data_IF_188571903701
#
_entry.id   IF_188571903701
#
_cell.length_a   1.000
_cell.length_b   1.000
_cell.length_c   1.000
_cell.angle_alpha   90.00
_cell.angle_beta   90.00
_cell.angle_gamma   90.00
#
_symmetry.space_group_name_H-M   'P 1'
#
loop_
_entity.id
_entity.type
_entity.pdbx_description
1 polymer ?
#
# COMPACT_ATOMS: atom_id res chain seq x y z
N UNK A 1 7.49 9.72 -2.96
CA UNK A 1 8.45 8.57 -2.35
C UNK A 1 7.01 8.19 -0.88
N UNK A 2 6.49 9.22 -0.68
CA UNK A 2 5.39 9.29 0.29
C UNK A 2 4.46 8.33 -0.14
N UNK A 3 4.15 7.91 -1.51
CA UNK A 3 2.88 7.10 -2.17
C UNK A 3 3.27 5.66 -2.11
N UNK A 4 4.39 5.82 -1.94
CA UNK A 4 4.62 4.32 -1.81
C UNK A 4 4.83 3.67 0.02
N UNK A 5 5.12 4.63 0.85
CA UNK A 5 4.98 4.44 1.67
C UNK A 5 2.73 4.27 2.37
N UNK A 6 2.27 5.63 1.61
CA UNK A 6 0.78 5.44 1.89
C UNK A 6 0.36 4.10 1.71
N UNK A 7 1.16 3.21 0.27
CA UNK A 7 -0.27 2.28 -0.78
C UNK A 7 0.97 1.26 0.85
N UNK A 8 2.13 0.94 0.68
CA UNK A 8 2.65 -0.52 1.31
C UNK A 8 1.86 -0.64 2.76
N UNK A 9 1.37 0.66 3.62
CA UNK A 9 0.48 0.59 5.21
C UNK A 9 -1.15 0.36 4.68
N UNK A 10 -1.49 -0.20 3.43
CA UNK A 10 -2.68 -0.47 2.93
C UNK A 10 -2.33 -2.13 3.49
N UNK A 11 -4.07 -2.91 3.70
CA UNK A 11 -4.42 -3.92 4.18
C UNK A 11 -4.08 -4.55 4.88
N UNK A 12 -3.70 -3.88 6.12
CA UNK A 12 -3.06 -3.63 7.82
C UNK A 12 -1.29 -4.08 7.21
N UNK A 13 -0.86 -3.31 6.39
CA UNK A 13 0.89 -3.17 6.12
C UNK A 13 0.91 -5.05 5.18
N UNK A 14 0.00 -5.72 4.83
CA UNK A 14 0.05 -7.13 4.39
C UNK A 14 0.22 -7.13 3.31
N UNK A 15 0.47 -7.99 1.93
CA UNK A 15 0.35 -8.67 0.90
C UNK A 15 -1.46 -8.47 0.19
N UNK A 16 -1.66 -7.59 0.08
CA UNK A 16 -3.02 -7.93 -0.86
C UNK A 16 -3.55 -9.39 -1.63
N UNK A 17 -2.39 -10.00 -2.12
CA UNK A 17 -2.91 -10.83 -2.45
C UNK A 17 -2.90 -12.02 -1.75
N UNK A 18 -1.95 -12.15 -1.29
CA UNK A 18 -1.57 -13.68 -0.16
C UNK A 18 -2.31 -13.53 1.29
N UNK A 19 -2.34 -12.33 2.05
CA UNK A 19 -2.82 -11.78 3.00
C UNK A 19 -1.96 -12.67 4.31
N UNK A 20 -0.93 -13.31 4.17
CA UNK A 20 0.39 -13.99 4.66
C UNK A 20 1.37 -13.44 5.02
N UNK A 21 1.90 -12.91 3.73
CA UNK A 21 3.33 -11.88 4.07
C UNK A 21 2.87 -10.51 4.22
N UNK A 22 3.77 -9.64 4.93
CA UNK A 22 4.37 -8.51 4.90
C UNK A 22 4.15 -7.49 3.61
N UNK A 23 4.05 -6.68 3.54
CA UNK A 23 3.94 -6.09 1.46
C UNK A 23 5.02 -5.49 1.91
N UNK A 24 6.32 -5.44 0.77
CA UNK A 24 7.18 -4.93 0.59
C UNK A 24 7.57 -4.06 -0.53
N UNK A 25 6.57 -4.33 -1.02
CA UNK A 25 6.77 -3.26 -2.88
C UNK A 25 5.39 -3.17 -2.73
N UNK A 26 5.41 -2.14 -4.07
CA UNK A 26 3.93 -2.13 -4.78
C UNK A 26 3.95 -2.98 -6.02
N UNK A 27 2.81 -3.19 -6.43
CA UNK A 27 2.18 -3.76 -7.48
C UNK A 27 1.38 -3.08 -8.46
N UNK A 28 1.35 -2.96 -9.27
CA UNK A 28 0.42 -2.35 -9.92
C UNK A 28 -0.97 -3.71 -10.85
N UNK A 29 -2.04 -3.35 -10.62
CA UNK A 29 -3.38 -4.09 -10.43
C UNK A 29 -3.35 -4.92 -11.93
N UNK A 30 -3.23 -3.60 -12.86
CA UNK A 30 -3.62 -3.54 -14.57
C UNK A 30 -2.07 -3.52 -14.59
N UNK A 31 -1.10 -4.11 -14.88
CA UNK A 31 0.16 -4.12 -15.69
C UNK A 31 0.40 -2.84 -16.38
N UNK A 32 1.48 -2.09 -16.28
CA UNK A 32 2.19 -1.12 -17.25
C UNK A 32 1.95 -1.56 -18.60
N UNK A 33 2.71 -2.49 -18.52
CA UNK A 33 2.54 -2.93 -20.20
C UNK A 33 1.40 -3.18 -20.69
N UNK A 34 0.18 -3.35 -20.27
CA UNK A 34 -0.96 -3.51 -20.62
C UNK A 34 -1.83 -2.16 -20.27
N UNK A 35 -1.28 -1.01 -20.67
CA UNK A 35 -1.97 0.05 -20.54
C UNK A 35 -2.16 0.16 -19.19
N UNK A 36 -2.38 -0.48 -18.36
CA UNK A 36 -2.40 0.12 -16.41
C UNK A 36 -1.51 1.43 -16.21
N UNK A 37 -2.01 2.63 -15.35
CA UNK A 37 -1.70 4.10 -15.24
C UNK A 37 -0.58 3.65 -13.88
N UNK A 38 0.04 4.02 -13.58
CA UNK A 38 0.69 4.24 -13.01
C UNK A 38 0.48 5.53 -11.89
N UNK A 39 -0.32 5.75 -10.98
CA UNK A 39 -1.28 5.93 -10.46
C UNK A 39 -1.64 5.69 -9.06
N UNK A 40 -1.87 5.86 -8.18
CA UNK A 40 -2.36 5.19 -6.84
C UNK A 40 -3.19 4.68 -6.84
N UNK A 41 -4.09 4.84 -7.75
CA UNK A 41 -5.75 3.99 -7.83
C UNK A 41 -5.42 2.54 -8.62
N UNK A 42 -4.13 2.44 -9.38
CA UNK A 42 -3.90 1.49 -10.00
C UNK A 42 -3.02 0.35 -9.17
N UNK A 43 -2.17 1.45 -7.78
CA UNK A 43 -1.19 0.38 -6.95
C UNK A 43 -1.84 -0.12 -5.77
N UNK A 44 -1.24 -1.41 -5.45
CA UNK A 44 -1.09 -2.19 -4.24
C UNK A 44 -0.54 -3.01 -3.50
N UNK A 45 -0.26 -3.21 -2.53
CA UNK A 45 0.82 -3.46 -1.20
C UNK A 45 0.69 -5.01 -2.03
N UNK A 46 2.13 -5.63 -2.07
CA UNK A 46 2.34 -6.93 -2.11
C UNK A 46 3.65 -7.06 -1.72
N UNK A 47 3.87 -9.04 -1.76
CA UNK A 47 4.72 -9.08 -1.10
C UNK A 47 6.06 -9.63 -2.33
N UNK A 48 6.81 -9.80 -2.28
CA UNK A 48 8.06 -10.01 -3.05
C UNK A 48 7.68 -11.20 -4.05
N UNK A 49 7.31 -12.35 -3.80
CA UNK A 49 7.07 -13.51 -4.48
C UNK A 49 5.98 -13.74 -5.28
N UNK A 50 4.63 -12.92 -4.46
CA UNK A 50 3.50 -12.62 -5.05
C UNK A 50 3.67 -11.43 -6.72
N UNK A 51 4.20 -10.62 -5.90
CA UNK A 51 5.03 -9.25 -6.99
C UNK A 51 5.43 -10.33 -8.42
N UNK A 52 6.64 -10.78 -8.19
CA UNK A 52 6.84 -11.39 -9.17
C UNK A 52 6.68 -12.22 -10.01
N UNK A 53 5.65 -13.30 -9.02
CA UNK A 53 5.01 -14.14 -9.79
C UNK A 53 3.74 -13.90 -10.52
N UNK A 54 2.95 -12.88 -10.02
CA UNK A 54 2.23 -12.11 -11.20
C UNK A 54 3.05 -11.29 -11.97
N UNK A 55 4.19 -10.64 -12.34
CA UNK A 55 4.76 -9.98 -13.25
C UNK A 55 3.65 -9.01 -13.88
N UNK A 56 3.63 -9.50 -15.23
CA UNK A 56 2.95 -8.98 -16.47
C UNK A 56 1.55 -9.45 -16.40
N UNK A 57 0.82 -10.45 -15.61
CA UNK A 57 -0.03 -11.14 -16.13
C UNK A 57 -1.24 -10.22 -14.99
N UNK A 58 -2.66 -10.52 -16.18
CA UNK A 58 -3.77 -9.92 -15.33
C UNK A 58 -4.36 -10.88 -14.28
N UNK A 59 -4.82 -10.03 -13.17
CA UNK A 59 -5.33 -10.48 -12.33
C UNK A 59 -5.74 -11.90 -12.07
N UNK A 60 -6.56 -11.74 -13.10
CA UNK A 60 -7.80 -12.81 -13.28
C UNK A 60 -6.89 -14.22 -13.48
N UNK A 61 -5.66 -14.02 -14.24
CA UNK A 61 -5.27 -14.90 -15.55
C UNK A 61 -4.23 -15.65 -14.61
N UNK A 62 -3.66 -14.77 -13.43
CA UNK A 62 -2.67 -15.06 -12.38
C UNK A 62 -3.85 -15.82 -11.41
N UNK A 63 -4.54 -15.62 -10.94
CA UNK A 63 -5.38 -16.17 -9.58
C UNK A 63 -5.26 -17.76 -10.34
N UNK A 64 -6.47 -17.92 -11.36
CA UNK A 64 -6.63 -18.92 -11.98
C UNK A 64 -5.40 -19.84 -12.02
N UNK A 65 -3.93 -19.24 -12.52
CA UNK A 65 -2.83 -20.08 -12.72
C UNK A 65 -2.57 -20.91 -11.12
N UNK A 66 -2.26 -20.21 -9.89
CA UNK A 66 -2.18 -20.13 -9.01
C UNK A 66 -3.29 -21.20 -8.30
N UNK A 67 -4.23 -21.15 -8.54
CA UNK A 67 -5.33 -22.03 -8.37
C UNK A 67 -5.44 -23.14 -8.92
N UNK A 68 -4.89 -23.37 -10.11
CA UNK A 68 -4.64 -24.48 -11.16
C UNK A 68 -3.72 -25.12 -10.55
N UNK A 69 -2.53 -24.59 -10.22
CA UNK A 69 -0.79 -25.36 -9.02
C UNK A 69 -1.81 -25.73 -8.13
N UNK A 70 -2.78 -24.97 -7.52
CA UNK A 70 -2.67 -25.64 -6.20
C UNK A 70 -3.97 -26.89 -6.09
N UNK A 71 -4.46 -26.79 -7.01
CA UNK A 71 -6.10 -27.68 -7.16
C UNK A 71 -5.73 -29.04 -8.41
N UNK A 72 -5.05 -28.68 -8.93
CA UNK A 72 -4.97 -29.48 -10.65
C UNK A 72 -5.32 -30.91 -10.59
N UNK A 73 -4.64 -31.55 -9.88
CA UNK A 73 -4.22 -32.97 -9.89
C UNK A 73 -5.58 -33.26 -8.55
N UNK A 74 -6.40 -32.62 -8.39
CA UNK A 74 -7.93 -32.80 -7.71
C UNK A 74 -9.22 -32.64 -9.22
N UNK A 75 -8.97 -31.94 -9.65
CA UNK A 75 -10.15 -31.23 -11.21
C UNK A 75 -9.29 -32.47 -12.20
N UNK A 76 -8.63 -32.95 -12.34
CA UNK A 76 -7.59 -33.58 -13.99
C UNK A 76 -9.03 -35.04 -13.88
N UNK A 77 -9.17 -35.44 -14.73
CA UNK A 77 -10.12 -36.79 -14.53
C UNK A 77 -8.77 -37.75 -14.85
N UNK A 78 -7.25 -37.42 -15.16
CA UNK A 78 -6.29 -38.93 -15.02
C UNK A 78 -4.92 -37.30 -15.31
N UNK A 79 -3.95 -38.30 -14.49
CA UNK A 79 -3.85 -38.73 -13.62
C UNK A 79 -4.59 -38.41 -12.06
N UNK A 80 -5.04 -38.62 -11.40
CA UNK A 80 -5.92 -37.90 -10.39
C UNK A 80 -6.50 -36.57 -10.07
N UNK A 81 -7.96 -36.92 -9.78
CA UNK A 81 -9.06 -36.00 -10.01
C UNK A 81 -10.17 -36.13 -10.39
N UNK A 82 -11.39 -36.61 -9.14
CA UNK A 82 -12.77 -36.85 -9.39
C UNK A 82 -13.89 -35.47 -9.01
N UNK A 83 -13.20 -34.53 -9.19
CA UNK A 83 -14.15 -33.70 -8.53
C UNK A 83 -14.42 -32.68 -10.01
N UNK A 84 -13.89 -33.00 -10.67
CA UNK A 84 -14.22 -32.08 -12.31
C UNK A 84 -14.04 -30.37 -12.52
N UNK A 85 -14.35 -29.74 -13.48
CA UNK A 85 -13.84 -28.95 -13.96
C UNK A 85 -14.75 -27.56 -13.17
N UNK A 86 -15.90 -27.77 -12.93
CA UNK A 86 -17.03 -27.49 -12.52
C UNK A 86 -16.43 -26.90 -11.19
N UNK A 87 -15.96 -28.13 -10.36
CA UNK A 87 -15.42 -27.74 -9.08
C UNK A 87 -14.35 -26.61 -8.54
N UNK A 88 -13.80 -26.76 -9.92
CA UNK A 88 -12.40 -25.94 -10.09
C UNK A 88 -12.46 -24.53 -10.36
N UNK A 89 -13.24 -24.44 -11.22
CA UNK A 89 -14.27 -22.91 -11.89
C UNK A 89 -14.71 -22.08 -10.17
N UNK A 90 -15.28 -23.16 -9.39
CA UNK A 90 -16.09 -22.60 -8.40
C UNK A 90 -14.27 -22.21 -7.23
N UNK A 91 -13.52 -22.66 -7.45
CA UNK A 91 -12.11 -22.20 -6.57
C UNK A 91 -11.67 -21.46 -7.15
N UNK A 92 -11.67 -21.39 -8.31
CA UNK A 92 -11.36 -19.47 -9.34
C UNK A 92 -11.69 -18.65 -8.88
N UNK A 93 -12.68 -18.86 -9.40
CA UNK A 93 -14.20 -17.14 -8.46
C UNK A 93 -13.85 -17.07 -7.29
N UNK A 94 -14.28 -18.26 -6.24
CA UNK A 94 -13.64 -17.79 -5.12
C UNK A 94 -12.66 -16.86 -4.63
N UNK A 95 -11.55 -17.58 -5.27
CA UNK A 95 -9.75 -17.58 -4.82
C UNK A 95 -9.89 -15.61 -5.73
N UNK A 96 -10.51 -15.72 -6.79
CA UNK A 96 -10.45 -14.40 -7.25
C UNK A 96 -11.40 -12.97 -6.71
N UNK A 97 -12.35 -13.59 -6.06
CA UNK A 97 -13.36 -12.43 -5.63
C UNK A 97 -12.65 -12.20 -4.00
N UNK A 98 -12.03 -13.09 -3.32
CA UNK A 98 -11.29 -12.82 -2.23
C UNK A 98 -10.04 -12.07 -2.57
N UNK A 99 -9.51 -12.17 -3.58
CA UNK A 99 -8.30 -11.04 -3.68
C UNK A 99 -9.14 -9.74 -4.49
N UNK A 100 -10.07 -9.98 -5.06
CA UNK A 100 -10.15 -8.51 -5.88
C UNK A 100 -11.11 -7.76 -4.25
N UNK A 101 -11.82 -8.36 -3.30
CA UNK A 101 -12.46 -7.64 -1.99
C UNK A 101 -11.21 -7.32 -1.46
N UNK A 102 -10.14 -7.46 -1.37
CA UNK A 102 -8.76 -7.30 -0.99
C UNK A 102 -8.48 -5.86 -1.64
N UNK A 103 -8.12 -6.06 -3.01
CA UNK A 103 -7.99 -4.83 -3.92
C UNK A 103 -8.76 -3.45 -3.58
N UNK A 104 -10.30 -3.74 -3.57
CA UNK A 104 -11.79 -2.92 -3.21
C UNK A 104 -11.25 -2.16 -2.26
N UNK A 105 -10.74 -2.84 -1.34
CA UNK A 105 -10.85 -2.66 0.32
C UNK A 105 -9.07 -1.60 0.31
N UNK A 106 -8.23 -1.76 -0.12
CA UNK A 106 -7.16 -1.20 -0.74
C UNK A 106 -7.36 -0.22 -1.23
N UNK A 107 -7.89 0.06 -2.43
CA UNK A 107 -8.43 1.51 -3.42
C UNK A 107 -9.17 2.10 -2.60
N UNK A 108 -10.21 1.82 -1.43
CA UNK A 108 -11.09 2.26 -0.28
C UNK A 108 -10.14 3.17 0.66
N UNK A 109 -9.00 2.58 1.09
CA UNK A 109 -8.65 3.19 2.54
C UNK A 109 -7.29 4.15 1.62
N UNK A 110 -7.08 4.33 0.34
CA UNK A 110 -6.45 5.16 -0.62
C UNK A 110 -7.45 6.32 -1.13
N UNK A 111 -8.71 5.88 -1.05
CA UNK A 111 -9.85 7.48 -1.21
C UNK A 111 -9.41 8.09 0.17
N UNK A 112 -9.17 7.65 0.91
CA UNK A 112 -9.48 8.57 2.37
C UNK A 112 -8.52 9.82 2.25
N UNK A 113 -9.43 11.04 2.37
CA UNK A 113 -8.38 11.90 1.93
C UNK A 113 -7.08 12.79 3.01
N UNK A 114 -7.57 12.18 4.01
CA UNK A 114 -6.97 12.44 5.32
C UNK A 114 -5.65 11.51 5.56
N UNK A 115 -6.41 10.21 5.50
CA UNK A 115 -5.41 9.96 5.18
C UNK A 115 -3.78 10.20 3.95
N UNK A 116 -4.27 10.40 2.81
CA UNK A 116 -3.61 10.75 1.99
C UNK A 116 -2.47 12.19 2.34
N UNK A 117 -3.51 12.80 2.79
CA UNK A 117 -2.65 14.31 3.22
C UNK A 117 -1.79 14.16 4.41
N UNK A 118 -2.12 13.02 5.23
CA UNK A 118 -1.33 12.68 6.85
C UNK A 118 0.05 11.87 6.21
N UNK A 119 0.09 11.38 5.18
CA UNK A 119 0.74 10.85 3.98
C UNK A 119 1.96 11.67 3.75
N UNK A 120 1.39 13.14 2.84
CA UNK A 120 2.27 14.07 2.46
C UNK A 120 2.43 14.67 3.53
N UNK A 121 1.89 15.16 4.23
CA UNK A 121 2.60 15.84 5.48
C UNK A 121 4.00 15.46 6.06
N UNK A 122 3.68 13.68 6.52
CA UNK A 122 4.69 13.58 7.16
C UNK A 122 5.65 13.08 6.07
N UNK A 123 5.76 12.58 5.33
CA UNK A 123 6.26 12.31 4.01
C UNK A 123 6.70 12.50 2.51
N UNK A 124 6.46 13.59 2.88
CA UNK A 124 6.53 14.55 1.22
C UNK A 124 8.15 15.05 0.84
N UNK A 125 9.41 14.94 2.11
CA UNK A 125 9.97 15.41 1.76
C UNK A 125 10.84 13.93 1.69
N UNK A 126 10.49 12.82 1.36
CA UNK A 126 11.32 11.80 1.69
C UNK A 126 11.75 11.38 -0.32
N UNK A 127 12.78 10.84 -0.30
CA UNK A 127 13.70 10.96 -2.02
C UNK A 127 12.97 9.50 -2.25
N UNK A 128 13.99 9.13 -3.56
CA UNK A 128 13.17 7.88 -4.29
C UNK A 128 14.02 6.88 -3.22
N UNK A 129 15.54 7.19 -3.01
CA UNK A 129 16.18 6.14 -2.54
C UNK A 129 16.42 6.34 -0.85
N UNK A 130 15.51 6.75 -0.32
CA UNK A 130 14.93 7.04 1.09
C UNK A 130 14.98 5.86 1.22
N UNK A 131 15.79 5.12 2.49
CA UNK A 131 15.84 3.57 2.73
C UNK A 131 14.63 3.47 3.76
N UNK A 132 13.66 3.59 3.15
CA UNK A 132 12.29 3.68 4.53
C UNK A 132 11.99 2.05 5.26
N UNK A 133 12.22 1.01 4.47
CA UNK A 133 12.24 -0.07 4.85
C UNK A 133 12.99 -0.37 6.22
N UNK A 134 14.20 -0.11 6.43
CA UNK A 134 15.12 0.38 7.51
C UNK A 134 14.39 0.65 8.79
N UNK A 135 13.20 1.89 8.46
CA UNK A 135 12.62 2.68 9.36
C UNK A 135 11.07 1.39 9.70
N UNK A 136 10.47 0.84 8.64
CA UNK A 136 9.27 0.24 8.86
C UNK A 136 8.71 0.22 9.66
N UNK A 137 9.27 -0.72 11.13
CA UNK A 137 8.47 -0.90 12.47
C UNK A 137 8.32 0.45 12.73
N UNK A 138 9.25 1.43 12.54
CA UNK A 138 8.99 2.73 13.37
C UNK A 138 8.04 3.61 12.98
N UNK A 139 7.89 3.39 11.57
CA UNK A 139 6.48 3.75 10.37
C UNK A 139 5.38 3.30 10.81
N UNK A 140 5.35 1.90 11.37
CA UNK A 140 3.79 0.72 11.59
C UNK A 140 2.99 1.35 12.44
N UNK A 141 4.48 1.46 14.21
CA UNK A 141 3.62 2.07 15.08
C UNK A 141 2.72 3.58 15.00
N UNK A 142 3.37 4.61 13.90
CA UNK A 142 2.60 5.63 13.55
C UNK A 142 1.83 5.83 13.06
N UNK A 143 1.52 4.58 11.97
CA UNK A 143 0.63 4.67 11.42
C UNK A 143 -0.67 3.96 12.19
N UNK A 144 -0.21 2.45 12.59
CA UNK A 144 -1.13 2.22 13.16
C UNK A 144 -1.81 3.40 14.29
N UNK A 145 -1.26 3.98 15.31
CA UNK A 145 -1.48 4.80 16.19
C UNK A 145 -2.14 6.10 15.26
N UNK A 146 -2.05 6.80 14.06
CA UNK A 146 -2.64 7.68 13.24
C UNK A 146 -3.90 6.97 12.63
N UNK A 147 -3.83 5.83 12.48
CA UNK A 147 -5.27 5.18 11.42
C UNK A 147 -6.23 5.31 12.93
N UNK A 148 -5.89 4.90 14.25
CA UNK A 148 -6.59 4.86 15.39
C UNK A 148 -7.07 6.25 16.07
N UNK A 149 -6.12 7.19 15.94
CA UNK A 149 -6.53 8.54 16.28
C UNK A 149 -7.49 9.86 14.99
N UNK A 150 -7.55 8.48 13.68
CA UNK A 150 -8.54 9.61 12.52
C UNK A 150 -7.65 10.37 11.89
N UNK A 151 -6.09 10.00 11.15
CA UNK A 151 -5.23 10.21 10.55
C UNK A 151 -5.02 11.99 10.94
N UNK A 152 -4.60 12.24 12.12
CA UNK A 152 -5.04 13.98 13.19
C UNK A 152 -3.47 14.71 12.01
N UNK A 153 -4.04 16.40 11.72
CA UNK A 153 -2.84 16.75 10.92
C UNK A 153 -2.15 17.49 11.91
N UNK A 154 -0.35 17.33 11.61
CA UNK A 154 0.21 18.04 12.24
C UNK A 154 0.21 19.41 13.00
N UNK A 155 0.26 20.11 13.91
CA UNK A 155 0.43 21.19 14.42
C UNK A 155 0.99 22.56 13.88
N UNK A 156 0.24 23.06 13.32
CA UNK A 156 0.97 24.12 12.37
C UNK A 156 2.23 24.57 12.47
N UNK A 157 3.17 25.35 11.94
CA UNK A 157 4.46 25.11 11.80
C UNK A 157 4.44 26.51 13.08
N UNK A 158 5.67 26.85 14.34
CA UNK A 158 5.13 28.46 15.05
C UNK A 158 5.12 29.55 13.99
N UNK A 159 5.03 30.43 14.16
CA UNK A 159 5.31 31.62 13.79
C UNK A 159 6.67 32.40 14.27
N UNK A 160 7.25 32.48 13.03
CA UNK A 160 8.80 32.85 13.08
C UNK A 160 8.89 34.44 12.66
N UNK A 161 9.75 35.07 13.92
CA UNK A 161 10.30 36.60 13.02
C UNK A 161 11.24 36.52 13.18
N UNK A 162 12.13 37.58 12.29
CA UNK A 162 13.54 37.59 11.78
C UNK A 162 14.69 38.46 12.96
N UNK A 163 15.18 38.20 13.84
CA UNK A 163 15.95 39.10 14.94
C UNK A 163 17.18 39.12 14.37
N UNK A 164 18.06 40.82 14.22
CA UNK A 164 19.14 40.83 14.18
C UNK A 164 19.79 40.97 15.60
N UNK A 165 20.59 39.83 16.00
CA UNK A 165 21.86 39.76 16.60
C UNK A 165 23.00 40.37 16.34
N UNK A 166 23.86 40.19 16.71
CA UNK A 166 25.58 40.63 16.90
C UNK A 166 26.17 39.80 16.25
N UNK A 167 25.56 38.20 15.53
CA UNK A 167 25.80 37.20 14.72
C UNK A 167 25.04 37.73 13.51
N UNK A 168 24.18 37.90 13.46
CA UNK A 168 23.33 38.24 11.96
C UNK A 168 22.26 38.51 12.23
N UNK A 169 21.19 37.77 11.17
CA UNK A 169 20.36 37.55 11.18
C UNK A 169 19.44 36.28 11.51
N UNK A 170 18.96 36.22 12.24
CA UNK A 170 18.37 34.45 13.16
C UNK A 170 16.57 34.49 12.90
N UNK A 171 16.39 33.41 12.79
CA UNK A 171 14.95 33.32 13.14
C UNK A 171 14.47 32.75 14.12
N UNK A 172 13.50 33.08 15.38
CA UNK A 172 13.34 32.81 16.46
C UNK A 172 11.65 32.72 16.75
N UNK A 173 11.20 31.99 17.17
CA UNK A 173 9.52 31.30 17.67
C UNK A 173 9.08 32.90 17.93
N UNK A 174 8.21 33.12 17.68
CA UNK A 174 6.37 33.80 17.90
C UNK A 174 6.00 33.03 19.06
N UNK A 175 6.11 33.44 20.29
CA UNK A 175 5.32 33.15 21.26
C UNK A 175 3.76 33.15 20.68
N UNK A 176 3.11 32.34 21.38
CA UNK A 176 1.64 31.83 20.84
C UNK A 176 0.87 32.88 21.29
N UNK A 177 0.80 33.44 22.89
CA UNK A 177 0.32 34.31 23.56
C UNK A 177 0.68 35.92 22.95
N UNK A 178 1.77 36.13 21.47
CA UNK A 178 2.23 37.22 21.37
C UNK A 178 1.42 37.64 20.51
N UNK A 179 0.16 38.67 20.49
CA UNK A 179 -0.72 39.41 19.51
C UNK A 179 0.05 40.07 18.34
N UNK A 180 -0.09 39.51 17.35
CA UNK A 180 0.76 40.68 16.09
C UNK A 180 0.14 41.91 15.79
#
# INVERSE_FOLDING_TARGET
MWIRLMVLFTNMGRCVYCDAAESAEIDHVVPVTHAGWDHWVNMVPACGPCNQGKSDTGLLAWVAQLTYQRYGAEASTWPHGDKGLWWMRERIERAFDEVTARVEGVKSELDDKERRDWFFDRYWFLGKNDPVYLWRAWVSTRVEKAREEGWPKPPPPPRMRVVRTRLGQVMEPIPEDETA
#
